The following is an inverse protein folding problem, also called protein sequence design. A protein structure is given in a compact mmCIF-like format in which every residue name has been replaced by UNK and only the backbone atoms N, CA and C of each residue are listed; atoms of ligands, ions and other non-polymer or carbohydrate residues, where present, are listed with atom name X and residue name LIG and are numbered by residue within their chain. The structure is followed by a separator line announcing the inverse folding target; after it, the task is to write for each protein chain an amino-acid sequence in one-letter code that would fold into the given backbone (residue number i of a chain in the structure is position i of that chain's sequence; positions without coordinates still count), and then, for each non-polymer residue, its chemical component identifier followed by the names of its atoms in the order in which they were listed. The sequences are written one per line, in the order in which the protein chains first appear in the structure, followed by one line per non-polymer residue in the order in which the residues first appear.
data_IF_010969433443
#
_entry.id   IF_010969433443
#
_cell.length_a   1.000
_cell.length_b   1.000
_cell.length_c   1.000
_cell.angle_alpha   90.00
_cell.angle_beta   90.00
_cell.angle_gamma   90.00
#
_symmetry.space_group_name_H-M   'P 1'
#
loop_
_entity.id
_entity.type
_entity.pdbx_description
1 polymer ?
#
# COMPACT_ATOMS: atom_id res chain seq x y z
N UNK A 1 -17.13 7.36 11.00
CA UNK A 1 -16.03 8.04 10.22
C UNK A 1 -15.99 7.20 8.92
N UNK A 2 -16.38 7.41 7.74
CA UNK A 2 -16.04 7.02 6.28
C UNK A 2 -14.53 6.49 6.08
N UNK A 3 -14.15 5.61 5.88
CA UNK A 3 -13.35 5.09 5.11
C UNK A 3 -12.85 5.78 3.76
N UNK A 4 -12.04 7.06 3.18
CA UNK A 4 -11.77 7.90 2.67
C UNK A 4 -10.99 7.43 1.17
N UNK A 5 -9.97 5.78 1.78
CA UNK A 5 -9.14 5.13 0.88
C UNK A 5 -9.67 4.01 -0.31
N UNK A 6 -9.44 4.62 -1.15
CA UNK A 6 -9.59 3.38 -2.21
C UNK A 6 -8.79 2.80 -3.10
N UNK A 7 -8.51 1.36 -3.01
CA UNK A 7 -7.81 0.64 -3.71
C UNK A 7 -7.94 1.15 -5.22
N UNK A 8 -6.46 0.85 -5.74
CA UNK A 8 -6.36 1.26 -7.52
C UNK A 8 -5.57 0.29 -7.40
N UNK A 9 -5.52 -0.55 -8.97
CA UNK A 9 -4.88 -1.21 -9.41
C UNK A 9 -3.51 -0.08 -9.99
N UNK A 10 -3.34 0.90 -10.89
CA UNK A 10 -2.62 1.42 -11.44
C UNK A 10 -2.67 3.22 -10.99
N UNK A 11 -1.48 3.94 -11.23
CA UNK A 11 -1.66 5.49 -10.91
C UNK A 11 -2.38 6.14 -11.96
N UNK A 12 -3.26 5.83 -12.48
CA UNK A 12 -3.86 6.58 -13.32
C UNK A 12 -5.23 7.11 -12.61
N UNK A 13 -5.47 6.18 -11.63
CA UNK A 13 -6.37 6.54 -10.23
C UNK A 13 -5.68 8.29 -9.94
N UNK A 14 -4.47 8.61 -9.86
CA UNK A 14 -4.44 9.98 -9.27
C UNK A 14 -4.48 10.54 -10.15
N UNK A 15 -5.46 10.94 -11.62
CA UNK A 15 -5.86 11.73 -12.08
C UNK A 15 -7.18 12.84 -11.02
N UNK A 16 -7.61 11.86 -10.05
CA UNK A 16 -8.67 12.45 -9.43
C UNK A 16 -7.99 13.29 -7.99
N UNK A 17 -9.16 13.80 -7.21
CA UNK A 17 -8.97 14.33 -5.84
C UNK A 17 -9.28 13.32 -5.27
N UNK A 18 -9.04 12.31 -4.84
CA UNK A 18 -9.40 11.28 -3.95
C UNK A 18 -8.32 10.48 -3.30
N UNK A 19 -8.41 9.69 -2.26
CA UNK A 19 -7.19 8.96 -1.76
C UNK A 19 -7.28 7.31 -2.04
N UNK A 20 -5.67 6.83 -2.48
CA UNK A 20 -5.46 5.85 -3.36
C UNK A 20 -4.84 4.98 -2.55
N UNK A 21 -5.36 3.66 -2.58
CA UNK A 21 -4.15 2.70 -2.28
C UNK A 21 -3.49 2.12 -3.54
N UNK A 22 -2.80 2.26 -3.77
CA UNK A 22 -1.59 1.51 -4.95
C UNK A 22 -0.51 0.36 -4.73
N UNK A 23 -0.83 -0.70 -5.73
CA UNK A 23 0.20 -1.77 -5.18
C UNK A 23 1.71 -1.23 -5.60
N UNK A 24 3.05 -1.62 -5.00
CA UNK A 24 3.91 -1.35 -4.39
C UNK A 24 4.85 -1.44 -5.88
N UNK A 25 4.45 -1.76 -6.97
CA UNK A 25 4.91 -1.53 -8.32
C UNK A 25 4.54 -0.54 -8.73
N UNK A 26 3.32 -0.21 -8.83
CA UNK A 26 2.96 1.02 -9.49
C UNK A 26 3.07 2.31 -8.59
N UNK A 27 3.04 2.10 -7.36
CA UNK A 27 3.89 3.24 -6.48
C UNK A 27 5.74 3.77 -6.98
N UNK A 28 6.20 2.51 -7.22
CA UNK A 28 7.71 2.41 -7.45
C UNK A 28 7.64 3.23 -8.74
N UNK A 29 6.92 2.79 -9.51
CA UNK A 29 6.78 3.46 -11.03
C UNK A 29 6.45 4.40 -11.20
N UNK A 30 5.91 5.61 -10.13
CA UNK A 30 5.39 6.92 -10.72
C UNK A 30 6.74 7.79 -10.59
N UNK A 31 6.80 8.75 -10.52
CA UNK A 31 8.02 10.03 -11.04
C UNK A 31 7.96 10.29 -9.35
N UNK A 32 9.09 10.89 -9.04
CA UNK A 32 9.72 10.87 -8.09
C UNK A 32 8.59 12.14 -7.47
N UNK A 33 8.90 13.40 -8.33
CA UNK A 33 7.68 14.65 -7.77
C UNK A 33 6.29 14.40 -7.87
N UNK A 34 6.06 13.22 -8.57
CA UNK A 34 4.40 13.12 -8.66
C UNK A 34 4.17 12.21 -6.92
N UNK A 35 5.19 11.35 -6.78
CA UNK A 35 5.07 10.99 -5.03
C UNK A 35 5.11 12.08 -3.75
N UNK A 36 5.85 12.87 -4.28
CA UNK A 36 6.46 14.15 -3.32
C UNK A 36 4.89 14.73 -3.43
N UNK A 37 4.44 15.06 -4.49
CA UNK A 37 3.18 16.27 -4.50
C UNK A 37 1.90 15.79 -4.13
N UNK A 38 1.77 14.50 -4.44
CA UNK A 38 0.34 13.20 -3.96
C UNK A 38 0.79 12.21 -2.90
N UNK A 39 1.61 13.16 -2.22
CA UNK A 39 2.20 11.87 -0.63
C UNK A 39 1.01 12.04 0.59
N UNK A 40 0.08 13.09 0.25
CA UNK A 40 -0.82 12.86 1.60
C UNK A 40 -2.31 12.04 0.67
N UNK A 41 -2.09 11.91 -0.28
CA UNK A 41 -3.34 11.21 -0.91
C UNK A 41 -2.66 9.83 -1.60
N UNK A 42 -1.48 9.29 -1.54
CA UNK A 42 -0.90 7.95 -1.63
C UNK A 42 -0.51 7.02 -0.54
N UNK A 43 -1.04 5.60 -0.40
CA UNK A 43 -0.76 5.01 0.28
C UNK A 43 -0.26 3.53 -0.98
N UNK A 44 0.35 2.63 0.05
CA UNK A 44 0.75 1.94 -0.75
C UNK A 44 0.06 0.11 0.12
N UNK A 45 -0.40 -0.77 -1.01
CA UNK A 45 -0.58 -2.05 -0.61
C UNK A 45 0.45 -2.82 -0.51
N UNK A 46 1.07 -3.60 0.02
CA UNK A 46 2.21 -4.80 0.10
C UNK A 46 1.69 -5.99 0.01
N UNK A 47 1.82 -6.29 -0.78
CA UNK A 47 1.55 -8.27 -0.99
C UNK A 47 2.85 -9.08 -0.23
N UNK A 48 2.01 -10.28 0.29
CA UNK A 48 3.06 -11.10 0.94
C UNK A 48 4.30 -11.47 0.26
N UNK A 49 5.35 -10.94 0.38
CA UNK A 49 6.39 -11.77 -1.18
C UNK A 49 7.04 -10.22 -0.97
N UNK A 50 6.31 -9.10 -0.96
CA UNK A 50 6.85 -7.71 -2.10
C UNK A 50 8.40 -7.34 -1.08
N UNK A 51 8.92 -6.65 -1.54
CA UNK A 51 10.49 -6.24 -0.87
C UNK A 51 10.58 -5.23 -0.15
N UNK A 52 10.59 -5.52 1.41
CA UNK A 52 10.22 -3.83 1.94
C UNK A 52 11.33 -2.75 1.83
N UNK A 53 12.61 -4.04 1.56
CA UNK A 53 13.57 -2.47 1.18
C UNK A 53 13.41 -1.47 0.23
N UNK A 54 12.81 -1.82 -0.78
CA UNK A 54 12.36 -0.96 -2.04
C UNK A 54 11.41 -0.40 -1.61
N UNK A 55 10.84 -0.35 -0.03
CA UNK A 55 9.75 0.84 0.35
C UNK A 55 10.29 1.92 1.51
N UNK A 56 11.19 1.36 2.19
CA UNK A 56 11.43 1.91 3.33
C UNK A 56 12.17 3.30 3.36
N UNK A 57 13.14 3.49 2.31
CA UNK A 57 13.17 5.24 1.93
C UNK A 57 12.84 5.98 1.13
N UNK A 58 11.19 5.70 0.98
CA UNK A 58 9.89 6.33 0.45
C UNK A 58 9.01 6.83 1.51
N UNK A 59 8.89 6.02 2.69
CA UNK A 59 8.18 6.10 3.83
C UNK A 59 7.71 7.80 3.94
N UNK A 60 8.41 8.66 3.78
CA UNK A 60 8.07 10.07 3.89
C UNK A 60 7.45 10.47 2.67
N UNK A 61 6.72 10.21 1.82
CA UNK A 61 6.26 10.46 0.43
C UNK A 61 4.98 9.72 0.34
N UNK A 62 4.43 8.87 1.35
CA UNK A 62 3.34 8.53 1.46
C UNK A 62 2.29 8.21 2.86
N UNK A 63 1.19 7.99 2.44
CA UNK A 63 0.37 8.61 4.56
C UNK A 63 -0.22 7.05 4.81
N UNK A 64 -0.24 6.23 3.81
CA UNK A 64 -0.87 5.12 4.13
C UNK A 64 0.17 3.92 4.00
N UNK A 65 0.05 2.62 4.52
CA UNK A 65 0.42 1.42 4.17
C UNK A 65 -0.47 0.36 4.71
N UNK A 66 -0.56 -0.27 3.90
CA UNK A 66 -1.65 -1.49 4.08
C UNK A 66 -1.28 -2.86 3.59
N UNK A 67 -1.08 -3.51 4.34
CA UNK A 67 -0.53 -5.09 4.26
C UNK A 67 -1.97 -6.42 4.04
N UNK A 68 -1.53 -6.61 2.80
CA UNK A 68 -3.05 -8.04 2.69
C UNK A 68 -2.28 -8.99 3.03
N UNK A 69 -3.21 -9.44 4.13
CA UNK A 69 -3.48 -10.37 4.84
C UNK A 69 -4.17 -11.68 3.96
N UNK A 70 -3.28 -12.55 3.36
CA UNK A 70 -4.50 -13.89 2.61
C UNK A 70 -5.42 -14.55 3.46
N UNK A 71 -6.44 -14.55 2.95
CA UNK A 71 -7.74 -15.92 3.43
C UNK A 71 -6.87 -17.10 3.51
N UNK A 72 -6.63 -17.44 5.28
CA UNK A 72 -6.51 -18.70 4.82
C UNK A 72 -7.80 -19.48 4.72
N UNK A 73 -8.07 -19.95 3.29
CA UNK A 73 -9.23 -20.63 3.15
C UNK A 73 -9.09 -22.25 3.54
N UNK A 74 -7.92 -22.45 4.18
CA UNK A 74 -7.92 -23.95 4.35
C UNK A 74 -8.35 -24.28 6.07
N UNK A 75 -9.48 -24.34 6.43
CA UNK A 75 -10.14 -24.73 7.94
C UNK A 75 -9.52 -24.48 9.11
N UNK A 76 -8.39 -24.12 9.54
CA UNK A 76 -7.37 -24.56 10.46
C UNK A 76 -7.32 -23.60 11.37
N UNK A 77 -7.90 -23.48 12.37
CA UNK A 77 -7.69 -22.41 13.78
C UNK A 77 -6.00 -21.99 14.07
N UNK A 78 -5.94 -20.54 13.67
CA UNK A 78 -5.21 -20.23 14.01
C UNK A 78 -4.56 -19.40 15.61
N UNK A 79 -3.74 -20.89 15.77
CA UNK A 79 -3.50 -20.25 16.76
C UNK A 79 -1.88 -20.39 17.31
N UNK A 80 -1.21 -19.18 17.49
CA UNK A 80 0.04 -18.66 18.02
C UNK A 80 0.82 -18.18 16.99
N UNK A 81 1.13 -16.58 18.01
CA UNK A 81 2.10 -15.44 17.67
C UNK A 81 2.99 -16.63 17.96
N UNK A 82 4.19 -15.86 17.83
CA UNK A 82 5.27 -16.63 18.86
C UNK A 82 6.51 -14.78 18.24
N UNK A 83 6.88 -14.19 19.04
CA UNK A 83 7.80 -13.13 19.08
C UNK A 83 9.68 -14.07 18.87
N UNK A 84 10.29 -13.41 18.33
CA UNK A 84 11.73 -13.75 18.55
C UNK A 84 12.32 -12.30 18.83
#
# INVERSE_FOLDING_TARGET
REDEWIQAESAEALAGNGRFILPLQAFLGLDPEVRKSARERIGVLLQPGDELDKIVGLLDQLSLVALAFPAFNDGRSFSKGELL
#
